data_IF_117034946916
#
_entry.id   IF_117034946916
#
_cell.length_a   1.000
_cell.length_b   1.000
_cell.length_c   1.000
_cell.angle_alpha   90.00
_cell.angle_beta   90.00
_cell.angle_gamma   90.00
#
_symmetry.space_group_name_H-M   'P 1'
#
loop_
_entity.id
_entity.type
_entity.pdbx_description
1 polymer ?
#
# COMPACT_ATOMS: atom_id res chain seq x y z
N UNK A 1 11.13 7.34 -15.43
CA UNK A 1 9.60 6.35 -15.91
C UNK A 1 11.04 5.28 -17.18
N UNK A 2 9.53 4.91 -18.03
CA UNK A 2 10.41 4.22 -18.84
C UNK A 2 10.46 4.56 -20.03
N UNK A 3 11.26 4.04 -20.96
CA UNK A 3 11.53 4.86 -22.97
C UNK A 3 11.85 3.71 -22.91
N UNK A 4 12.42 4.30 -24.39
CA UNK A 4 13.13 3.56 -25.81
C UNK A 4 14.06 4.13 -26.04
N UNK A 5 15.17 3.92 -26.37
CA UNK A 5 16.81 4.78 -26.86
C UNK A 5 17.39 4.21 -28.02
N UNK A 6 17.44 4.13 -29.29
CA UNK A 6 17.75 2.96 -30.32
C UNK A 6 17.50 1.26 -30.29
N UNK A 7 16.25 1.29 -29.55
CA UNK A 7 15.79 0.07 -29.50
C UNK A 7 15.76 -0.68 -28.50
N UNK A 8 16.77 0.10 -27.27
CA UNK A 8 16.57 -0.25 -26.10
C UNK A 8 15.97 -0.05 -25.25
N UNK A 9 15.48 -0.53 -24.22
CA UNK A 9 14.62 -0.10 -22.74
C UNK A 9 15.61 0.85 -22.20
N UNK A 10 15.27 1.92 -21.41
CA UNK A 10 15.90 3.03 -20.59
C UNK A 10 15.04 3.35 -19.72
N UNK A 11 15.77 3.83 -18.94
CA UNK A 11 14.68 4.77 -17.79
C UNK A 11 15.15 6.36 -17.64
N UNK A 12 14.10 7.43 -17.95
CA UNK A 12 14.95 8.53 -17.84
C UNK A 12 13.69 9.50 -16.59
N UNK A 13 14.94 9.99 -16.10
CA UNK A 13 14.60 10.27 -14.72
C UNK A 13 15.38 12.31 -15.17
N UNK A 14 13.67 12.75 -14.92
CA UNK A 14 14.06 14.06 -14.88
C UNK A 14 13.34 15.56 -14.13
N UNK A 15 13.76 16.28 -13.70
CA UNK A 15 13.29 18.04 -13.14
C UNK A 15 11.39 17.75 -13.48
N UNK A 16 10.33 17.91 -12.61
CA UNK A 16 9.01 17.94 -12.66
C UNK A 16 9.38 19.58 -13.53
N UNK A 17 10.20 20.94 -13.18
CA UNK A 17 10.08 21.90 -14.40
C UNK A 17 10.81 21.50 -15.39
N UNK A 18 10.97 20.63 -16.25
CA UNK A 18 11.54 20.28 -17.32
C UNK A 18 10.38 21.10 -18.44
N UNK A 19 11.17 22.06 -19.19
CA UNK A 19 10.32 22.65 -20.50
C UNK A 19 9.60 21.27 -21.10
N UNK A 20 8.29 21.44 -21.41
CA UNK A 20 7.39 20.48 -21.96
C UNK A 20 6.92 19.61 -20.78
N UNK A 21 7.38 19.40 -19.84
CA UNK A 21 6.60 18.22 -18.54
C UNK A 21 5.30 19.04 -18.21
N UNK A 22 4.48 18.61 -18.03
CA UNK A 22 3.00 18.84 -17.22
C UNK A 22 2.37 18.10 -16.54
N UNK A 23 2.05 18.55 -15.23
CA UNK A 23 1.42 17.87 -14.30
C UNK A 23 -0.40 18.18 -14.01
N UNK A 24 -1.16 17.19 -14.18
CA UNK A 24 -2.61 17.81 -13.70
C UNK A 24 -2.62 16.80 -12.42
N UNK A 25 -3.21 17.20 -11.24
CA UNK A 25 -3.46 16.40 -10.30
C UNK A 25 -4.99 16.08 -10.15
N UNK A 26 -5.25 14.68 -10.12
CA UNK A 26 -6.59 14.08 -10.19
C UNK A 26 -6.78 13.91 -8.20
N UNK A 27 -8.03 14.40 -8.32
CA UNK A 27 -8.56 14.60 -7.18
C UNK A 27 -8.86 13.52 -6.68
N UNK A 28 -8.64 12.58 -5.19
CA UNK A 28 -9.11 11.10 -4.88
C UNK A 28 -10.15 11.55 -3.76
N UNK A 29 -11.05 10.50 -3.54
CA UNK A 29 -12.00 10.45 -2.33
C UNK A 29 -10.87 10.26 -1.04
N UNK A 30 -9.58 9.59 -1.14
CA UNK A 30 -8.67 9.46 0.19
C UNK A 30 -7.85 10.79 -0.02
N UNK A 31 -7.90 11.91 0.15
CA UNK A 31 -7.27 13.17 0.16
C UNK A 31 -5.98 12.94 1.41
N UNK A 32 -5.54 11.56 2.10
CA UNK A 32 -4.17 11.66 2.34
C UNK A 32 -2.90 11.34 1.21
N UNK A 33 -3.75 10.96 0.00
CA UNK A 33 -2.97 10.56 -1.12
C UNK A 33 -2.94 11.40 -2.24
N UNK A 34 -2.14 11.44 -3.18
CA UNK A 34 -1.96 12.36 -4.63
C UNK A 34 -1.65 11.89 -5.40
N UNK A 35 -2.58 11.59 -6.92
CA UNK A 35 -2.51 11.26 -7.75
C UNK A 35 -2.51 11.84 -8.88
N UNK A 36 -1.83 11.99 -10.01
CA UNK A 36 -1.73 12.73 -10.97
C UNK A 36 -1.11 12.28 -12.55
N UNK A 37 -1.70 12.95 -13.99
CA UNK A 37 -1.46 12.93 -14.79
C UNK A 37 0.02 13.40 -15.22
N UNK A 38 1.10 13.04 -15.48
CA UNK A 38 1.88 13.02 -16.40
C UNK A 38 2.17 13.41 -17.54
N UNK A 39 1.96 13.88 -18.60
CA UNK A 39 2.42 14.59 -19.87
C UNK A 39 3.73 15.29 -20.15
N UNK A 40 4.02 14.42 -21.23
CA UNK A 40 5.37 14.99 -22.02
C UNK A 40 5.16 15.59 -23.48
N UNK A 41 5.83 16.80 -23.63
CA UNK A 41 5.52 17.38 -25.00
C UNK A 41 6.33 18.04 -25.59
N UNK A 42 7.47 17.17 -26.52
CA UNK A 42 8.13 18.40 -27.11
C UNK A 42 9.56 18.03 -25.45
N UNK A 43 9.90 17.14 -24.72
CA UNK A 43 10.50 17.56 -24.28
C UNK A 43 12.31 17.07 -24.85
N UNK A 44 12.91 17.83 -24.40
CA UNK A 44 14.33 17.49 -24.89
C UNK A 44 14.89 16.43 -23.65
N UNK A 45 15.63 15.54 -23.95
CA UNK A 45 16.23 14.75 -22.91
C UNK A 45 17.74 14.50 -23.11
N UNK A 46 18.69 15.11 -22.53
CA UNK A 46 19.64 15.36 -22.67
C UNK A 46 20.54 13.57 -21.49
N UNK A 47 21.80 14.00 -22.28
CA UNK A 47 22.27 12.21 -21.64
C UNK A 47 22.56 11.45 -20.63
N UNK A 48 22.79 12.77 -19.46
CA UNK A 48 22.59 12.87 -17.68
C UNK A 48 21.48 12.48 -17.62
N UNK A 49 20.43 12.61 -17.97
CA UNK A 49 18.41 12.09 -17.58
C UNK A 49 17.94 10.74 -17.79
N UNK A 50 19.49 9.90 -18.88
CA UNK A 50 19.34 8.48 -19.41
C UNK A 50 19.82 7.81 -18.30
N UNK A 51 18.99 6.92 -17.59
CA UNK A 51 19.60 5.74 -17.03
C UNK A 51 19.44 5.00 -17.65
N UNK A 52 20.78 4.38 -18.22
CA UNK A 52 20.82 2.61 -19.03
C UNK A 52 21.44 2.01 -18.09
N UNK A 53 20.14 0.30 -17.21
CA UNK A 53 20.77 0.08 -16.84
C UNK A 53 21.50 -1.23 -17.32
N UNK A 54 22.58 -1.83 -16.81
CA UNK A 54 22.99 -3.06 -17.58
C UNK A 54 22.00 -4.08 -18.02
N UNK A 55 21.18 -4.59 -17.32
CA UNK A 55 19.77 -5.14 -17.46
C UNK A 55 18.71 -4.46 -16.90
N UNK A 56 18.09 -3.67 -17.96
CA UNK A 56 16.41 -3.37 -17.83
C UNK A 56 15.76 -3.98 -17.29
N UNK A 57 15.53 -5.38 -17.33
CA UNK A 57 14.78 -6.44 -16.69
C UNK A 57 15.00 -6.25 -15.56
N UNK A 58 16.15 -6.32 -15.17
CA UNK A 58 16.57 -6.78 -13.64
C UNK A 58 16.03 -5.19 -12.46
N UNK A 59 16.05 -4.06 -13.53
CA UNK A 59 15.94 -2.59 -13.22
C UNK A 59 14.08 -2.80 -12.64
N UNK A 60 13.69 -3.33 -13.40
CA UNK A 60 12.10 -3.41 -13.16
C UNK A 60 11.74 -4.00 -12.26
N UNK A 61 12.27 -5.07 -12.23
CA UNK A 61 11.88 -6.58 -10.98
C UNK A 61 12.18 -5.98 -9.79
N UNK A 62 13.52 -4.94 -9.43
CA UNK A 62 14.18 -4.32 -8.44
C UNK A 62 12.96 -3.57 -7.71
N UNK A 63 12.52 -2.62 -8.73
CA UNK A 63 11.80 -1.29 -9.07
C UNK A 63 10.14 -1.70 -8.07
N UNK A 64 9.81 -3.00 -8.46
CA UNK A 64 8.71 -3.23 -8.60
C UNK A 64 8.56 -3.97 -7.28
N UNK A 65 9.55 -4.40 -6.73
CA UNK A 65 9.85 -5.76 -5.37
C UNK A 65 9.76 -4.30 -4.45
N UNK A 66 10.28 -3.20 -4.40
CA UNK A 66 10.12 -2.19 -3.36
C UNK A 66 9.24 -1.82 -3.40
N UNK A 67 8.46 -1.19 -4.30
CA UNK A 67 7.05 -0.63 -4.58
C UNK A 67 6.21 -1.76 -3.71
N UNK A 68 6.12 -2.93 -3.93
CA UNK A 68 5.75 -4.26 -3.96
C UNK A 68 5.48 -4.46 -2.09
N UNK A 69 6.65 -4.38 -1.66
CA UNK A 69 7.08 -4.31 0.12
C UNK A 69 6.64 -3.11 0.83
N UNK A 70 6.79 -2.28 0.03
CA UNK A 70 6.72 -0.62 0.55
C UNK A 70 4.84 -0.74 0.73
N UNK A 71 4.45 -0.87 -0.65
CA UNK A 71 2.56 -1.21 -0.21
C UNK A 71 2.12 -1.75 0.77
N UNK A 72 2.90 -2.73 0.69
CA UNK A 72 1.82 -4.21 1.83
C UNK A 72 2.58 -3.47 2.73
N UNK A 73 3.49 -2.98 3.56
CA UNK A 73 4.28 -2.36 4.66
C UNK A 73 3.11 -1.64 5.12
N UNK A 74 2.87 -0.71 4.57
CA UNK A 74 2.07 0.82 4.51
C UNK A 74 0.48 0.43 5.22
N UNK A 75 -0.30 -0.85 4.17
CA UNK A 75 -1.40 -1.11 4.47
C UNK A 75 -1.48 -2.42 5.44
N UNK A 76 -0.35 -2.80 6.37
CA UNK A 76 -0.74 -3.49 7.06
C UNK A 76 -0.25 -2.70 8.69
N UNK A 77 0.24 -1.46 8.23
CA UNK A 77 0.23 -0.57 9.31
C UNK A 77 -0.92 0.53 9.47
N UNK A 78 -1.71 0.51 8.25
CA UNK A 78 -3.37 0.99 8.29
C UNK A 78 -4.06 0.00 8.62
N UNK A 79 -4.17 -1.38 8.35
CA UNK A 79 -4.99 -2.22 9.13
C UNK A 79 -4.81 -2.45 10.54
N UNK A 80 -3.56 -2.66 10.71
CA UNK A 80 -3.24 -2.52 12.49
C UNK A 80 -3.91 -1.20 13.14
N UNK A 81 -3.76 -0.11 12.77
CA UNK A 81 -4.01 1.12 13.46
C UNK A 81 -5.91 1.20 13.03
N UNK A 82 -6.41 0.68 12.11
CA UNK A 82 -7.63 0.78 12.16
C UNK A 82 -8.45 -0.66 13.50
N UNK A 83 -7.56 -1.40 13.58
CA UNK A 83 -8.10 -2.57 14.27
C UNK A 83 -8.00 -1.98 15.44
N UNK A 84 -6.95 -1.46 15.71
CA UNK A 84 -6.57 -1.13 17.43
C UNK A 84 -7.63 0.23 17.74
N UNK A 85 -7.86 1.15 16.49
CA UNK A 85 -9.33 2.24 16.76
C UNK A 85 -10.60 1.69 17.08
N UNK A 86 -10.69 0.31 16.49
CA UNK A 86 -11.93 -0.51 16.50
C UNK A 86 -12.00 -1.10 18.25
N UNK A 87 -10.69 -1.73 18.03
CA UNK A 87 -10.64 -2.42 19.68
C UNK A 87 -11.14 -1.16 20.88
N UNK A 88 -10.82 -0.02 20.88
CA UNK A 88 -10.33 0.73 21.40
C UNK A 88 -12.40 1.21 21.82
N UNK A 89 -12.85 1.31 20.41
CA UNK A 89 -14.58 1.72 20.37
C UNK A 89 -15.15 0.69 20.67
N UNK A 90 -14.64 -0.57 20.50
CA UNK A 90 -15.79 -1.56 21.43
C UNK A 90 -15.85 -1.85 23.11
N UNK A 91 -14.35 -1.26 23.57
CA UNK A 91 -14.28 -1.16 24.92
C UNK A 91 -15.57 -0.26 25.38
N UNK A 92 -15.91 1.28 24.99
CA UNK A 92 -16.14 2.12 25.84
C UNK A 92 -17.76 2.24 24.99
N UNK A 93 -17.69 1.70 23.81
CA UNK A 93 -19.24 1.78 23.44
C UNK A 93 -20.72 0.77 24.31
N UNK A 94 -21.72 1.13 24.89
CA UNK A 94 -22.49 0.36 25.42
C UNK A 94 -24.03 0.13 24.80
N UNK A 95 -24.32 -1.13 24.11
CA UNK A 95 -25.61 -1.84 24.01
C UNK A 95 -26.06 -2.76 24.97
N UNK A 96 -27.39 -3.02 24.79
CA UNK A 96 -27.76 -4.47 26.16
C UNK A 96 -27.13 -4.49 27.11
N UNK A 97 -27.12 -3.49 27.90
CA UNK A 97 -26.56 -2.58 29.01
C UNK A 97 -25.34 -3.46 29.72
N UNK A 98 -24.52 -2.94 28.51
CA UNK A 98 -23.04 -3.93 28.73
C UNK A 98 -22.11 -3.14 27.15
N UNK A 99 -21.00 -3.12 27.66
CA UNK A 99 -20.17 -2.66 26.22
C UNK A 99 -19.97 -4.11 25.01
N UNK A 100 -20.04 -3.44 24.16
CA UNK A 100 -19.64 -4.23 23.03
C UNK A 100 -18.95 -5.04 22.74
N UNK A 101 -17.33 -4.71 23.45
CA UNK A 101 -16.15 -5.66 23.66
C UNK A 101 -16.53 -6.79 24.67
N UNK A 102 -17.50 -6.73 25.26
CA UNK A 102 -17.85 -8.11 26.26
C UNK A 102 -18.70 -8.86 25.63
N UNK A 103 -19.21 -9.38 24.15
CA UNK A 103 -20.17 -9.82 23.61
C UNK A 103 -18.94 -10.92 23.02
N UNK A 104 -18.80 -12.64 23.60
CA UNK A 104 -17.79 -13.08 22.74
C UNK A 104 -17.81 -13.21 21.24
N UNK A 105 -18.95 -13.17 20.52
CA UNK A 105 -19.16 -13.34 19.22
C UNK A 105 -17.87 -12.12 18.09
N UNK A 106 -17.96 -10.97 18.99
CA UNK A 106 -17.30 -9.61 18.76
C UNK A 106 -15.71 -10.13 18.97
N UNK A 107 -15.65 -10.32 20.25
CA UNK A 107 -14.61 -11.23 20.90
C UNK A 107 -13.32 -11.98 20.21
N UNK A 108 -14.02 -12.71 19.60
CA UNK A 108 -13.27 -13.97 18.73
C UNK A 108 -12.77 -13.50 17.34
N UNK A 109 -14.08 -12.16 16.64
CA UNK A 109 -13.60 -12.20 15.30
C UNK A 109 -12.66 -11.06 15.39
N UNK A 110 -12.61 -9.80 16.31
CA UNK A 110 -11.25 -9.26 16.37
C UNK A 110 -10.30 -9.99 16.67
N UNK A 111 -10.25 -10.74 17.24
CA UNK A 111 -9.02 -11.85 17.52
C UNK A 111 -8.75 -12.80 16.55
N UNK A 112 -9.41 -13.44 15.63
CA UNK A 112 -9.12 -13.46 14.10
C UNK A 112 -8.26 -12.70 13.26
N UNK A 113 -9.37 -11.35 13.15
CA UNK A 113 -8.41 -10.39 12.53
C UNK A 113 -7.22 -10.18 13.11
N UNK A 114 -7.15 -10.05 14.40
CA UNK A 114 -5.34 -9.75 14.63
C UNK A 114 -4.16 -10.68 14.46
N UNK A 115 -5.45 -12.31 14.40
CA UNK A 115 -4.14 -13.08 14.10
C UNK A 115 -3.55 -12.81 12.66
N UNK A 116 -5.12 -12.92 12.03
CA UNK A 116 -4.29 -12.47 10.29
C UNK A 116 -3.63 -11.48 10.08
N UNK A 117 -3.72 -10.16 10.81
CA UNK A 117 -2.82 -9.07 10.61
C UNK A 117 -1.26 -9.57 11.03
N UNK A 118 -0.76 -10.17 12.20
CA UNK A 118 0.09 -11.22 12.48
C UNK A 118 0.98 -12.13 11.69
N UNK A 119 -0.32 -12.44 10.69
CA UNK A 119 -0.02 -13.68 10.14
C UNK A 119 0.67 -12.77 8.17
N UNK A 120 0.05 -11.79 8.48
CA UNK A 120 0.15 -10.93 6.82
C UNK A 120 2.01 -10.26 7.34
N UNK A 121 2.16 -10.08 8.71
CA UNK A 121 3.47 -9.32 9.21
C UNK A 121 4.32 -9.87 8.68
N UNK A 122 4.51 -11.29 9.23
CA UNK A 122 5.70 -12.27 8.34
C UNK A 122 6.08 -12.19 6.68
N UNK A 123 4.67 -12.38 6.27
CA UNK A 123 5.12 -11.90 5.05
C UNK A 123 5.95 -10.61 4.58
N UNK A 124 5.39 -9.53 5.41
CA UNK A 124 6.16 -8.18 4.58
C UNK A 124 7.36 -8.24 5.70
N UNK A 125 7.86 -9.18 6.59
CA UNK A 125 9.22 -9.22 7.19
C UNK A 125 9.55 -10.38 6.71
N UNK A 126 9.43 -11.05 5.78
CA UNK A 126 9.91 -11.83 5.42
C UNK A 126 10.63 -11.54 3.72
N UNK A 127 9.48 -10.79 2.93
CA UNK A 127 9.87 -10.05 1.59
C UNK A 127 11.02 -8.84 1.51
N UNK A 128 10.54 -8.45 3.08
CA UNK A 128 11.57 -6.98 3.48
C UNK A 128 13.48 -7.84 3.69
N UNK A 129 12.95 -8.79 4.01
CA UNK A 129 14.80 -9.23 4.45
C UNK A 129 15.27 -10.14 3.25
N UNK A 130 15.17 -9.84 1.94
CA UNK A 130 15.66 -10.74 0.93
C UNK A 130 15.79 -9.51 -0.08
N UNK A 131 17.63 -9.87 0.26
CA UNK A 131 18.10 -9.24 -1.35
C UNK A 131 17.58 -9.19 -2.47
N UNK A 132 18.16 -8.07 -3.29
CA UNK A 132 17.37 -8.03 -4.55
C UNK A 132 18.03 -9.26 -5.47
N UNK A 133 18.60 -9.64 -5.49
CA UNK A 133 19.05 -10.91 -6.17
C UNK A 133 19.10 -12.30 -5.49
N UNK A 134 17.84 -12.65 -4.33
CA UNK A 134 18.16 -13.25 -3.68
C UNK A 134 17.23 -14.11 -4.34
N UNK A 135 16.82 -15.30 -4.56
CA UNK A 135 16.15 -16.45 -5.87
C UNK A 135 14.51 -15.74 -5.36
N UNK A 136 13.48 -15.52 -6.36
CA UNK A 136 12.59 -15.13 -5.67
C UNK A 136 11.96 -13.71 -5.05
N UNK A 137 12.93 -12.87 -4.62
CA UNK A 137 12.79 -11.93 -4.06
C UNK A 137 11.47 -11.36 -4.33
N UNK A 138 11.12 -11.14 -5.56
CA UNK A 138 9.92 -10.24 -7.28
C UNK A 138 8.81 -11.28 -6.39
N UNK A 139 9.31 -12.21 -6.34
CA UNK A 139 7.82 -13.19 -6.16
C UNK A 139 7.47 -13.55 -4.73
N UNK A 140 8.50 -13.07 -3.69
CA UNK A 140 7.96 -12.91 -2.39
C UNK A 140 7.21 -11.34 -2.02
N UNK A 141 7.95 -10.23 -2.01
CA UNK A 141 7.03 -8.79 -2.52
C UNK A 141 5.64 -8.75 -3.04
N UNK A 142 5.58 -9.44 -4.14
CA UNK A 142 4.03 -9.39 -5.19
C UNK A 142 3.26 -10.07 -4.01
N UNK A 143 3.74 -11.36 -3.36
CA UNK A 143 2.56 -12.15 -2.48
C UNK A 143 2.60 -12.49 -0.97
N UNK A 144 3.41 -10.72 -0.88
CA UNK A 144 3.21 -9.99 0.22
C UNK A 144 2.01 -9.10 -0.07
N UNK A 145 2.64 -8.30 -1.23
CA UNK A 145 1.60 -7.25 -1.27
C UNK A 145 0.00 -7.70 -1.42
N UNK A 146 0.09 -8.84 -2.51
CA UNK A 146 -1.16 -9.09 -2.59
C UNK A 146 -2.57 -9.53 -1.51
N UNK A 147 -1.15 -10.91 -0.22
CA UNK A 147 -1.94 -11.41 0.59
C UNK A 147 -2.27 -10.10 1.88
N UNK A 148 -1.33 -8.98 2.35
CA UNK A 148 -1.42 -8.40 2.86
C UNK A 148 -2.59 -7.21 2.53
N UNK A 149 -2.67 -6.54 1.24
CA UNK A 149 -3.42 -5.91 0.94
C UNK A 149 -5.45 -6.22 0.81
N UNK A 150 -5.42 -7.48 0.45
CA UNK A 150 -6.58 -8.50 0.68
C UNK A 150 -6.87 -8.62 2.41
N UNK A 151 -6.27 -8.98 3.37
CA UNK A 151 -6.55 -9.38 4.67
C UNK A 151 -7.12 -7.94 5.21
N UNK A 152 -6.17 -6.59 4.73
CA UNK A 152 -6.29 -5.39 5.54
C UNK A 152 -7.61 -4.58 4.95
N UNK A 153 -8.35 -5.07 3.77
CA UNK A 153 -9.01 -4.65 3.19
C UNK A 153 -10.42 -5.62 3.84
N UNK A 154 -10.42 -7.19 4.27
CA UNK A 154 -11.15 -7.26 4.60
C UNK A 154 -11.40 -7.29 6.54
N UNK A 155 -9.90 -6.49 7.29
CA UNK A 155 -10.68 -6.11 8.14
C UNK A 155 -11.23 -5.05 8.52
N UNK A 156 -10.68 -4.04 7.52
CA UNK A 156 -11.42 -2.60 7.59
C UNK A 156 -12.69 -2.65 7.25
N UNK A 157 -13.40 -3.88 6.63
CA UNK A 157 -14.64 -3.51 5.93
C UNK A 157 -15.66 -4.27 7.28
N UNK A 158 -14.87 -5.33 7.98
CA UNK A 158 -15.48 -5.30 9.11
C UNK A 158 -15.08 -4.33 10.82
N UNK A 159 -14.41 -3.76 10.60
CA UNK A 159 -14.22 -2.41 11.25
C UNK A 159 -15.48 -1.62 11.31
N UNK A 160 -15.49 -1.42 10.07
CA UNK A 160 -16.55 -0.66 9.56
C UNK A 160 -18.10 -0.63 10.38
N UNK A 161 -18.14 -2.00 10.01
CA UNK A 161 -19.12 -2.72 10.69
C UNK A 161 -19.41 -2.92 12.29
N UNK A 162 -18.52 -3.02 12.81
CA UNK A 162 -18.07 -3.30 14.21
C UNK A 162 -18.50 -1.79 14.83
N UNK A 163 -17.85 -0.26 14.06
CA UNK A 163 -18.46 0.87 14.08
C UNK A 163 -19.92 1.13 14.03
N UNK A 164 -20.67 0.20 13.91
CA UNK A 164 -22.44 0.72 13.16
C UNK A 164 -22.40 1.87 12.29
N UNK A 165 -23.15 3.03 12.48
CA UNK A 165 -23.77 3.65 11.72
C UNK A 165 -22.09 4.78 11.55
N UNK A 166 -21.54 4.79 12.43
CA UNK A 166 -20.37 6.22 12.85
C UNK A 166 -19.46 5.47 12.13
N UNK A 167 -19.39 4.40 11.40
CA UNK A 167 -18.10 3.58 10.93
C UNK A 167 -18.73 4.11 9.03
N UNK A 168 -19.70 4.71 9.09
CA UNK A 168 -19.76 5.33 7.46
C UNK A 168 -19.49 6.96 7.91
N UNK A 169 -19.43 7.15 9.03
CA UNK A 169 -18.77 9.14 8.97
C UNK A 169 -17.17 9.10 9.39
N UNK A 170 -16.76 10.45 9.06
CA UNK A 170 -15.28 10.55 8.56
C UNK A 170 -14.94 11.16 10.71
N UNK A 171 -15.61 11.07 11.35
CA UNK A 171 -15.49 11.29 12.48
C UNK A 171 -14.77 10.05 13.33
N UNK A 172 -14.88 8.91 12.89
CA UNK A 172 -14.60 7.91 13.02
C UNK A 172 -13.49 6.69 12.03
N UNK A 173 -13.38 7.45 10.73
CA UNK A 173 -12.75 6.48 10.10
C UNK A 173 -11.86 7.75 9.10
#
# INVERSE_FOLDING_TARGET
MRGTRAGKSVWIALPTTTSGVSIERTLLADTSRTLGTVALSGVAISAEHVLTPGDAGALDDDLLRIAAVSLAADALGGGNATLAATVDYMKGREQFDRVIGSFQALKHRVADHKAALEAARGLVDHAASLDADAPLALLAALTAKQHVTRVVAEVARDCIQLHGGVGFTSEYV
#
